data_IF_955432711513
#
_entry.id   IF_955432711513
#
_cell.length_a   1.000
_cell.length_b   1.000
_cell.length_c   1.000
_cell.angle_alpha   90.00
_cell.angle_beta   90.00
_cell.angle_gamma   90.00
#
_symmetry.space_group_name_H-M   'P 1'
#
loop_
_entity.id
_entity.type
_entity.pdbx_description
1 polymer ?
#
# COMPACT_ATOMS: atom_id res chain seq x y z
N UNK A 1 21.28 11.09 26.30
CA UNK A 1 19.91 10.74 26.34
C UNK A 1 19.65 11.99 25.13
N UNK A 2 19.15 10.72 24.12
CA UNK A 2 18.38 11.44 22.43
C UNK A 2 17.15 10.25 22.58
N UNK A 3 15.74 10.62 23.01
CA UNK A 3 14.40 9.95 22.75
C UNK A 3 14.77 8.83 22.26
N UNK A 4 13.83 7.56 22.85
CA UNK A 4 13.38 6.50 22.19
C UNK A 4 12.34 6.94 20.82
N UNK A 5 12.64 6.91 19.44
CA UNK A 5 11.99 6.93 18.44
C UNK A 5 11.29 6.16 18.39
N UNK A 6 10.12 5.58 19.26
CA UNK A 6 8.89 5.25 18.84
C UNK A 6 7.96 5.88 17.20
N UNK A 7 8.88 6.26 16.45
CA UNK A 7 8.23 6.31 14.82
C UNK A 7 6.90 5.21 14.77
N UNK A 8 5.91 5.68 15.14
CA UNK A 8 4.81 4.98 15.28
C UNK A 8 4.60 5.75 13.73
N UNK A 9 4.45 4.60 12.77
CA UNK A 9 3.83 4.17 11.75
C UNK A 9 3.99 6.05 10.93
N UNK A 10 5.29 5.88 10.91
CA UNK A 10 4.95 7.47 9.98
C UNK A 10 5.09 7.21 8.40
N UNK A 11 3.73 7.10 7.95
CA UNK A 11 3.04 7.00 7.14
C UNK A 11 3.16 7.26 5.99
N UNK A 12 2.80 6.40 5.47
CA UNK A 12 2.26 6.29 3.58
C UNK A 12 2.05 7.71 3.39
N UNK A 13 3.17 9.35 3.65
CA UNK A 13 2.89 10.17 3.33
C UNK A 13 3.01 10.63 1.86
N UNK A 14 4.25 10.34 1.30
CA UNK A 14 5.15 9.84 0.27
C UNK A 14 3.47 9.04 -0.97
N UNK A 15 2.22 8.77 -0.43
CA UNK A 15 1.34 8.19 -1.26
C UNK A 15 0.07 8.98 -0.76
N UNK A 16 -1.08 9.06 -1.65
CA UNK A 16 -2.07 9.49 -0.91
C UNK A 16 -2.98 8.12 -0.96
N UNK A 17 -3.83 8.17 -0.16
CA UNK A 17 -4.14 6.76 0.68
C UNK A 17 -5.68 6.89 0.32
N UNK A 18 -6.53 5.86 0.08
CA UNK A 18 -7.52 5.58 -0.04
C UNK A 18 -8.32 4.18 0.20
N UNK A 19 -9.52 4.91 0.96
CA UNK A 19 -9.98 3.50 1.54
C UNK A 19 -10.95 2.50 0.67
N UNK A 20 -11.56 1.55 0.56
CA UNK A 20 -12.55 1.34 -0.41
C UNK A 20 -12.06 0.94 -1.80
N UNK A 21 -10.90 1.13 -2.13
CA UNK A 21 -10.24 1.52 -3.17
C UNK A 21 -9.31 0.25 -3.98
N UNK A 22 -9.32 -0.27 -5.20
CA UNK A 22 -8.51 -1.01 -5.75
C UNK A 22 -8.01 -0.36 -7.02
N UNK A 23 -6.93 -0.49 -7.26
CA UNK A 23 -6.02 0.06 -8.22
C UNK A 23 -5.46 -1.55 -9.08
N UNK A 24 -6.40 -1.64 -10.12
CA UNK A 24 -6.32 -2.81 -10.86
C UNK A 24 -5.30 -3.03 -11.73
N UNK A 25 -4.40 -4.77 -11.97
CA UNK A 25 -2.99 -4.77 -12.58
C UNK A 25 -2.16 -4.27 -12.43
N UNK A 26 -1.03 -4.61 -12.88
CA UNK A 26 -0.01 -3.97 -12.85
C UNK A 26 1.29 -4.43 -11.34
N UNK A 27 1.01 -5.33 -11.19
CA UNK A 27 1.01 -6.20 -9.89
C UNK A 27 2.54 -6.53 -10.15
N UNK A 28 3.55 -6.17 -9.33
CA UNK A 28 5.21 -6.45 -9.23
C UNK A 28 5.01 -7.49 -8.65
N UNK A 29 4.51 -8.59 -9.18
CA UNK A 29 4.61 -10.56 -8.69
C UNK A 29 3.09 -10.49 -7.67
N UNK A 30 4.36 -12.17 -6.87
CA UNK A 30 2.55 -12.29 -6.32
C UNK A 30 2.10 -11.04 -4.99
N UNK A 31 1.38 -11.20 -4.58
CA UNK A 31 0.80 -10.81 -3.51
C UNK A 31 1.21 -11.49 -2.28
N UNK A 32 1.51 -10.01 -0.97
CA UNK A 32 2.67 -10.65 0.13
C UNK A 32 1.91 -10.16 1.25
N UNK A 33 1.76 -10.92 2.27
CA UNK A 33 0.96 -10.88 3.60
C UNK A 33 1.71 -9.78 4.75
N UNK A 34 0.75 -8.74 4.63
CA UNK A 34 1.08 -7.73 5.33
C UNK A 34 -0.19 -7.38 6.47
N UNK A 35 0.32 -7.10 7.56
CA UNK A 35 -0.45 -7.20 9.05
C UNK A 35 -1.54 -5.44 8.64
N UNK A 36 -1.10 -4.76 7.89
CA UNK A 36 -1.75 -3.49 7.63
C UNK A 36 -1.30 -2.61 6.49
N UNK A 37 -2.36 -1.45 5.81
CA UNK A 37 -1.78 -1.54 5.24
C UNK A 37 -0.74 -0.25 4.74
N UNK A 38 0.05 -0.05 6.32
CA UNK A 38 1.04 0.75 6.08
C UNK A 38 2.68 -0.40 6.23
N UNK A 39 2.19 -1.52 6.02
CA UNK A 39 3.49 -2.17 5.92
C UNK A 39 3.08 -2.89 4.75
N UNK A 40 1.87 -2.69 4.25
CA UNK A 40 2.03 -2.56 2.28
C UNK A 40 2.92 -1.71 1.85
N UNK A 41 2.46 -0.62 2.10
CA UNK A 41 3.16 1.44 1.94
C UNK A 41 4.67 0.65 2.01
N UNK A 42 5.15 0.50 2.98
CA UNK A 42 6.52 0.25 3.35
C UNK A 42 7.12 -1.09 2.64
N UNK A 43 6.41 -1.96 1.75
CA UNK A 43 6.92 -2.48 1.08
C UNK A 43 6.97 -2.03 -0.67
N UNK A 44 6.11 -1.42 -0.67
CA UNK A 44 6.17 -0.55 -1.80
C UNK A 44 7.13 0.67 -1.95
N UNK A 45 7.39 1.29 -0.67
CA UNK A 45 8.65 2.20 -1.00
C UNK A 45 9.94 2.37 -0.83
N UNK A 46 10.27 0.41 -0.87
CA UNK A 46 11.35 -0.29 -0.65
C UNK A 46 11.64 -0.52 -2.17
N UNK A 47 10.72 -0.55 -3.26
CA UNK A 47 10.65 -0.80 -4.42
C UNK A 47 10.45 0.62 -4.98
N UNK A 48 11.45 1.01 -6.19
CA UNK A 48 11.70 1.82 -6.96
C UNK A 48 10.34 2.17 -7.92
N UNK A 49 10.28 0.82 -8.69
CA UNK A 49 9.70 0.40 -9.36
C UNK A 49 7.67 0.06 -9.01
N UNK A 50 7.83 0.24 -7.63
CA UNK A 50 6.81 0.40 -7.08
C UNK A 50 5.71 2.10 -6.80
N UNK A 51 4.70 2.11 -7.69
CA UNK A 51 3.69 3.35 -8.21
C UNK A 51 2.73 3.56 -7.32
N UNK A 52 2.00 2.21 -6.98
CA UNK A 52 1.04 1.85 -6.65
C UNK A 52 0.76 1.10 -5.43
N UNK A 53 -0.23 0.55 -4.66
CA UNK A 53 -0.41 -0.80 -3.81
C UNK A 53 -1.64 -0.93 -3.52
N UNK A 54 -2.29 -2.05 -2.92
CA UNK A 54 -3.52 -2.56 -2.77
C UNK A 54 -3.76 -3.62 -1.87
N UNK A 55 -3.63 -3.10 -0.40
CA UNK A 55 -3.78 -4.09 0.59
C UNK A 55 -5.27 -4.03 0.94
N UNK A 56 -5.60 -5.66 1.03
CA UNK A 56 -6.79 -6.22 1.36
C UNK A 56 -6.90 -6.69 2.93
N UNK A 57 -7.86 -5.80 3.68
CA UNK A 57 -7.62 -6.23 5.45
C UNK A 57 -8.70 -7.94 5.80
N UNK A 58 -9.57 -8.58 4.94
CA UNK A 58 -10.11 -9.46 5.21
C UNK A 58 -9.15 -10.79 4.98
N UNK A 59 -8.22 -10.45 3.74
CA UNK A 59 -7.13 -11.35 3.52
C UNK A 59 -5.54 -11.31 3.86
N UNK A 60 -5.57 -9.89 4.53
CA UNK A 60 -4.13 -9.36 4.53
C UNK A 60 -3.50 -9.39 3.01
N UNK A 61 -4.13 -9.45 2.31
CA UNK A 61 -3.19 -9.59 0.63
C UNK A 61 -2.45 -8.38 0.82
N UNK A 62 -1.36 -7.89 0.38
CA UNK A 62 -0.78 -6.53 -0.17
C UNK A 62 -0.60 -6.80 -1.69
N UNK A 63 -0.55 -6.28 -2.81
CA UNK A 63 -0.26 -6.07 -4.34
C UNK A 63 0.35 -4.86 -4.33
N UNK A 64 1.64 -4.95 -4.74
CA UNK A 64 2.16 -3.82 -4.75
C UNK A 64 2.51 -3.28 -6.57
N UNK A 65 2.19 -2.32 -7.01
CA UNK A 65 1.97 -2.31 -8.52
C UNK A 65 2.68 -1.07 -8.66
N UNK A 66 2.77 -1.46 -10.33
CA UNK A 66 4.32 -1.03 -10.95
C UNK A 66 3.92 0.68 -11.83
N UNK A 67 2.42 0.63 -11.35
CA UNK A 67 1.97 1.71 -11.97
C UNK A 67 0.50 2.13 -11.84
N UNK A 68 -0.37 3.19 -11.45
CA UNK A 68 -1.67 3.11 -10.27
C UNK A 68 -2.46 2.58 -11.18
N UNK A 69 -2.40 2.33 -12.84
CA UNK A 69 -3.34 1.71 -14.09
C UNK A 69 -4.66 2.26 -13.38
N UNK A 70 -5.68 1.49 -13.80
CA UNK A 70 -7.04 2.23 -13.29
C UNK A 70 -7.15 2.06 -11.86
N UNK A 71 -7.98 3.16 -11.30
CA UNK A 71 -7.87 2.93 -9.89
C UNK A 71 -9.26 3.40 -9.81
N UNK A 72 -10.44 2.59 -8.74
CA UNK A 72 -11.91 2.87 -8.44
C UNK A 72 -12.43 2.17 -7.18
N UNK A 73 -13.37 2.69 -6.98
CA UNK A 73 -14.20 1.98 -5.62
C UNK A 73 -14.17 0.24 -6.04
N UNK A 74 -13.57 0.19 -4.53
CA UNK A 74 -13.86 -1.23 -4.48
C UNK A 74 -14.70 -1.38 -2.79
N UNK A 75 -15.78 -2.65 -3.63
CA UNK A 75 -16.66 -3.66 -2.83
C UNK A 75 -15.78 -4.34 -1.39
N UNK A 76 -14.57 -4.19 -2.01
CA UNK A 76 -13.59 -5.56 -1.63
C UNK A 76 -12.98 -4.68 -0.48
N UNK A 77 -13.20 -4.89 0.75
CA UNK A 77 -12.15 -4.63 2.12
C UNK A 77 -11.06 -4.19 1.56
N UNK A 78 -10.65 -3.41 0.87
CA UNK A 78 -9.59 -2.59 0.12
C UNK A 78 -8.79 -1.27 0.88
N UNK A 79 -7.24 -1.11 1.21
CA UNK A 79 -6.66 0.34 1.53
C UNK A 79 -5.83 0.49 0.21
N UNK A 80 -5.87 1.14 -0.43
CA UNK A 80 -4.59 1.68 -1.24
C UNK A 80 -4.50 2.84 -1.15
N UNK A 81 -2.80 2.97 -1.94
CA UNK A 81 -1.89 4.01 -1.88
C UNK A 81 -1.49 3.99 -3.09
N UNK A 82 -1.33 5.43 -4.05
CA UNK A 82 -0.40 5.46 -4.94
C UNK A 82 0.56 6.51 -4.75
N UNK A 83 1.72 6.71 -4.94
CA UNK A 83 2.94 7.51 -5.00
C UNK A 83 2.58 9.18 -5.48
N UNK A 84 3.21 10.49 -4.88
CA UNK A 84 2.69 11.28 -5.11
C UNK A 84 3.85 11.82 -5.68
#
# INVERSE_FOLDING_TARGET
MCGIAIVPHETCTNFELKRNWDYRGNDLGKAIIQNNYTDCCAECSKHDRCNAFTWNWMTHRCLLKSSIGNGGRSTRATHAGRRQ
#
